data_IF_040751715177
#
_entry.id   IF_040751715177
#
_cell.length_a   1.000
_cell.length_b   1.000
_cell.length_c   1.000
_cell.angle_alpha   90.00
_cell.angle_beta   90.00
_cell.angle_gamma   90.00
#
_symmetry.space_group_name_H-M   'P 1'
#
loop_
_entity.id
_entity.type
_entity.pdbx_description
1 polymer ?
#
# COMPACT_ATOMS: atom_id res chain seq x y z
N UNK A 1 -1.25 -16.77 -7.88
CA UNK A 1 -1.50 -16.04 -6.24
C UNK A 1 -1.09 -16.55 -5.45
N UNK A 2 -1.52 -17.77 -5.16
CA UNK A 2 -1.39 -18.68 -3.93
C UNK A 2 -0.04 -18.56 -3.85
N UNK A 3 0.90 -19.16 -4.23
CA UNK A 3 2.16 -19.08 -4.15
C UNK A 3 3.09 -18.25 -3.33
N UNK A 4 2.62 -17.10 -3.91
CA UNK A 4 3.74 -15.75 -3.46
C UNK A 4 3.14 -15.29 -2.07
N UNK A 5 1.78 -15.87 -1.86
CA UNK A 5 0.99 -15.60 -0.81
C UNK A 5 1.78 -16.95 0.15
N UNK A 6 1.87 -17.80 -0.48
CA UNK A 6 2.32 -19.25 0.44
C UNK A 6 4.05 -18.75 0.90
N UNK A 7 4.73 -18.19 0.20
CA UNK A 7 5.95 -18.54 0.04
C UNK A 7 6.26 -17.05 1.21
N UNK A 8 5.41 -16.03 0.91
CA UNK A 8 5.33 -14.68 2.35
C UNK A 8 5.25 -15.66 3.56
N UNK A 9 4.16 -15.70 3.63
CA UNK A 9 3.61 -16.78 4.37
C UNK A 9 4.51 -17.50 5.41
N UNK A 10 5.22 -18.43 4.46
CA UNK A 10 6.34 -19.17 5.04
C UNK A 10 7.24 -18.55 5.66
N UNK A 11 7.84 -17.44 5.30
CA UNK A 11 9.05 -16.16 5.69
C UNK A 11 8.15 -15.77 7.19
N UNK A 12 6.87 -15.14 6.77
CA UNK A 12 6.51 -14.00 8.36
C UNK A 12 6.29 -15.21 9.38
N UNK A 13 5.87 -16.32 8.71
CA UNK A 13 5.83 -17.04 10.34
C UNK A 13 6.99 -17.51 10.99
N UNK A 14 8.10 -17.26 10.15
CA UNK A 14 9.27 -17.57 11.26
C UNK A 14 10.25 -16.35 12.09
N UNK A 15 9.11 -14.87 11.80
CA UNK A 15 9.04 -14.28 12.52
C UNK A 15 8.19 -13.92 14.14
N UNK A 16 8.96 -13.56 15.26
CA UNK A 16 8.49 -13.43 16.70
C UNK A 16 6.63 -13.64 16.52
N UNK A 17 5.94 -14.01 16.75
CA UNK A 17 4.20 -13.78 16.71
C UNK A 17 3.79 -13.00 17.88
N UNK A 18 2.84 -12.03 17.23
CA UNK A 18 2.44 -11.10 18.17
C UNK A 18 1.69 -12.05 19.06
N UNK A 19 1.50 -11.14 20.32
CA UNK A 19 0.41 -11.56 21.32
C UNK A 19 -1.07 -11.71 21.01
N UNK A 20 -2.18 -12.42 21.25
CA UNK A 20 -3.11 -11.99 20.79
C UNK A 20 -4.19 -10.87 20.56
N UNK A 21 -3.93 -10.39 21.74
CA UNK A 21 -4.37 -8.57 22.30
C UNK A 21 -3.93 -7.74 21.43
N UNK A 22 -2.88 -8.28 20.80
CA UNK A 22 -2.03 -6.83 19.89
C UNK A 22 -2.74 -7.27 18.24
N UNK A 23 -3.01 -8.43 17.79
CA UNK A 23 -3.72 -8.79 16.76
C UNK A 23 -4.82 -8.60 16.82
N UNK A 24 -5.52 -8.65 17.77
CA UNK A 24 -7.32 -8.45 17.68
C UNK A 24 -7.34 -6.99 17.73
N UNK A 25 -6.60 -5.67 18.56
CA UNK A 25 -6.48 -4.67 18.31
C UNK A 25 -6.10 -4.33 17.10
N UNK A 26 -5.26 -4.71 16.00
CA UNK A 26 -4.34 -4.48 14.60
C UNK A 26 -5.92 -4.90 14.03
N UNK A 27 -6.81 -5.90 14.16
CA UNK A 27 -7.79 -6.51 13.48
C UNK A 27 -9.10 -5.86 13.18
N UNK A 28 -9.15 -4.92 14.82
CA UNK A 28 -10.42 -4.44 14.89
C UNK A 28 -9.86 -2.68 14.74
N UNK A 29 -9.23 -1.86 14.32
CA UNK A 29 -8.78 -0.42 13.89
C UNK A 29 -8.26 -0.90 12.12
N UNK A 30 -8.06 -1.84 11.74
CA UNK A 30 -7.68 -1.95 10.52
C UNK A 30 -8.35 -1.28 9.31
N UNK A 31 -9.94 -2.24 9.48
CA UNK A 31 -11.40 -1.40 8.80
C UNK A 31 -11.26 0.27 8.69
N UNK A 32 -11.22 0.69 9.77
CA UNK A 32 -10.92 2.53 9.86
C UNK A 32 -9.67 2.98 9.46
N UNK A 33 -8.53 2.51 9.68
CA UNK A 33 -7.57 3.07 8.82
C UNK A 33 -7.14 3.11 7.68
N UNK A 34 -8.31 1.69 6.72
CA UNK A 34 -8.05 1.69 5.47
C UNK A 34 -9.12 3.10 4.97
N UNK A 35 -10.06 3.09 5.53
CA UNK A 35 -11.41 3.70 5.04
C UNK A 35 -10.74 5.48 4.87
N UNK A 36 -10.37 5.76 6.32
CA UNK A 36 -9.21 7.19 6.42
C UNK A 36 -8.19 7.42 5.57
N UNK A 37 -7.08 6.54 5.39
CA UNK A 37 -5.92 6.33 4.90
C UNK A 37 -6.71 6.17 2.91
N UNK A 38 -7.51 5.37 2.97
CA UNK A 38 -7.69 5.47 1.45
C UNK A 38 -8.13 7.01 1.09
N UNK A 39 -8.83 7.30 1.80
CA UNK A 39 -9.39 8.47 1.57
C UNK A 39 -8.68 9.60 1.35
N UNK A 40 -7.49 9.88 2.16
CA UNK A 40 -6.46 10.74 2.38
C UNK A 40 -5.42 10.69 1.22
N UNK A 41 -5.02 9.78 0.85
CA UNK A 41 -4.50 8.72 -0.40
C UNK A 41 -4.95 8.89 -1.44
N UNK A 42 -6.01 8.96 -1.71
CA UNK A 42 -6.96 9.30 -3.08
C UNK A 42 -7.03 10.67 -2.86
N UNK A 43 -7.42 11.54 -2.40
CA UNK A 43 -7.12 13.24 -2.40
C UNK A 43 -5.93 13.76 -2.34
N UNK A 44 -5.10 13.10 -1.85
CA UNK A 44 -3.48 13.33 -2.09
C UNK A 44 -2.76 13.24 -3.35
N UNK A 45 -3.00 12.08 -3.96
CA UNK A 45 -3.14 11.58 -4.98
C UNK A 45 -3.40 12.49 -6.29
N UNK A 46 -5.02 12.25 -6.44
CA UNK A 46 -5.59 13.27 -6.80
C UNK A 46 -4.89 14.80 -7.32
N UNK A 47 -4.83 15.52 -6.04
CA UNK A 47 -4.15 16.65 -6.01
C UNK A 47 -2.40 16.33 -6.37
N UNK A 48 -1.72 15.63 -6.10
CA UNK A 48 -0.62 15.42 -7.03
C UNK A 48 -0.36 15.59 -8.61
N UNK A 49 -1.58 14.39 -8.82
CA UNK A 49 -1.84 14.36 -10.40
C UNK A 49 -2.13 15.87 -11.09
N UNK A 50 -2.68 16.55 -10.83
CA UNK A 50 -3.48 17.85 -11.21
C UNK A 50 -2.49 18.92 -10.45
N UNK A 51 -1.92 18.94 -10.29
CA UNK A 51 -0.26 19.93 -9.69
C UNK A 51 0.98 19.17 -10.61
N UNK A 52 1.05 18.05 -10.72
CA UNK A 52 2.29 16.90 -11.67
C UNK A 52 1.64 17.67 -13.60
N UNK A 53 0.16 17.54 -13.88
CA UNK A 53 -0.29 17.88 -15.27
C UNK A 53 -0.24 19.49 -15.86
N UNK A 54 -0.08 20.05 -14.57
CA UNK A 54 -0.30 21.60 -14.70
C UNK A 54 1.33 22.31 -14.82
N UNK A 55 1.94 21.87 -14.10
CA UNK A 55 3.53 21.93 -13.87
C UNK A 55 5.02 21.66 -14.43
N UNK A 56 3.84 20.22 -15.57
CA UNK A 56 4.84 19.38 -16.43
C UNK A 56 5.64 19.82 -17.41
N UNK A 57 5.36 20.99 -17.74
CA UNK A 57 6.49 22.10 -18.59
C UNK A 57 7.62 22.45 -17.75
N UNK A 58 7.25 22.66 -16.20
CA UNK A 58 8.56 23.00 -15.36
C UNK A 58 9.58 22.29 -15.45
N UNK A 59 8.96 21.05 -14.96
CA UNK A 59 9.06 19.97 -14.35
C UNK A 59 10.57 19.16 -15.67
N UNK A 60 9.73 19.27 -16.71
CA UNK A 60 10.55 18.26 -17.81
C UNK A 60 11.97 19.28 -18.05
N UNK A 61 11.83 20.66 -17.89
CA UNK A 61 12.86 21.49 -18.19
C UNK A 61 13.85 21.53 -16.98
N UNK A 62 13.39 21.19 -15.64
CA UNK A 62 14.05 21.10 -14.64
C UNK A 62 14.98 19.68 -14.33
N UNK A 63 14.07 18.89 -14.49
CA UNK A 63 14.50 17.47 -14.33
C UNK A 63 14.53 16.28 -15.62
N UNK A 64 13.92 16.87 -16.41
CA UNK A 64 14.34 16.06 -17.74
C UNK A 64 12.33 15.29 -18.04
N UNK A 65 12.08 14.67 -19.09
CA UNK A 65 10.75 14.00 -19.80
C UNK A 65 10.60 12.68 -18.47
N UNK A 66 11.80 12.09 -17.85
CA UNK A 66 11.74 11.16 -17.53
C UNK A 66 10.95 11.40 -15.79
N UNK A 67 11.21 12.18 -15.29
CA UNK A 67 10.67 12.99 -14.08
C UNK A 67 9.60 13.35 -13.67
N UNK A 68 9.00 13.91 -15.12
CA UNK A 68 7.68 14.60 -15.19
C UNK A 68 7.18 12.71 -14.63
N UNK A 69 7.17 12.25 -16.15
CA UNK A 69 6.34 11.21 -16.13
C UNK A 69 5.96 9.71 -15.20
N UNK A 70 7.20 10.31 -14.23
CA UNK A 70 7.72 8.94 -12.87
C UNK A 70 6.43 9.64 -11.72
N UNK A 71 5.91 11.01 -11.83
CA UNK A 71 4.94 11.77 -10.59
C UNK A 71 3.87 11.43 -11.36
N UNK A 72 3.44 11.24 -12.22
CA UNK A 72 2.31 11.18 -13.15
C UNK A 72 2.12 9.79 -12.77
N UNK A 73 3.01 8.01 -13.22
CA UNK A 73 2.64 6.96 -12.81
C UNK A 73 2.31 6.73 -11.34
N UNK A 74 3.21 7.72 -10.48
CA UNK A 74 3.12 7.57 -9.15
C UNK A 74 1.63 8.28 -8.18
N UNK A 75 1.15 9.11 -8.82
CA UNK A 75 0.06 9.62 -8.63
C UNK A 75 -0.99 8.40 -9.18
N UNK A 76 -1.12 7.76 -10.39
CA UNK A 76 -2.00 7.23 -10.12
C UNK A 76 -1.69 5.72 -9.53
N UNK A 77 -0.59 4.97 -9.49
CA UNK A 77 -0.61 3.82 -8.49
C UNK A 77 -1.34 4.54 -7.31
N UNK A 78 -0.80 5.64 -6.67
CA UNK A 78 -1.58 6.47 -5.21
C UNK A 78 -3.11 6.33 -5.34
N UNK A 79 -3.30 7.01 -6.52
CA UNK A 79 -5.43 6.83 -6.33
C UNK A 79 -5.65 5.11 -6.33
N UNK A 80 -5.39 4.48 -7.28
CA UNK A 80 -5.35 3.13 -7.30
C UNK A 80 -5.40 2.50 -6.03
N UNK A 81 -4.07 2.41 -5.10
CA UNK A 81 -3.92 1.91 -3.80
C UNK A 81 -5.25 2.64 -2.79
N UNK A 82 -5.52 4.10 -2.90
CA UNK A 82 -6.26 4.55 -2.12
C UNK A 82 -7.77 4.37 -2.32
N UNK A 83 -8.34 3.85 -3.71
CA UNK A 83 -9.50 3.27 -3.83
C UNK A 83 -9.33 1.33 -3.43
N UNK A 84 -8.72 1.24 -3.94
CA UNK A 84 -8.53 -0.34 -2.93
C UNK A 84 -8.49 -0.41 -1.60
N UNK A 85 -7.83 0.50 -0.80
CA UNK A 85 -8.19 0.78 0.78
C UNK A 85 -9.51 1.11 0.74
N UNK A 86 -10.12 1.80 0.57
CA UNK A 86 -11.28 2.01 0.67
C UNK A 86 -12.53 1.22 0.30
N UNK A 87 -12.19 0.25 -0.71
CA UNK A 87 -12.87 -0.71 -1.31
C UNK A 87 -12.66 -1.94 -0.25
N UNK A 88 -11.87 -2.24 0.39
CA UNK A 88 -11.47 -2.80 1.64
C UNK A 88 -12.37 -2.60 2.42
N UNK A 89 -12.81 -1.86 3.22
CA UNK A 89 -13.49 -1.20 4.05
C UNK A 89 -14.22 -2.21 4.66
N UNK A 90 -15.54 -2.54 3.94
CA UNK A 90 -16.66 -3.44 3.49
C UNK A 90 -16.13 -4.95 4.46
N UNK A 91 -15.24 -5.40 3.36
CA UNK A 91 -14.69 -6.88 3.53
C UNK A 91 -13.75 -6.97 5.34
N UNK A 92 -13.02 -5.73 5.26
CA UNK A 92 -12.26 -5.74 6.28
C UNK A 92 -13.27 -5.87 8.30
N UNK A 93 -14.53 -5.16 8.15
CA UNK A 93 -15.23 -4.88 8.93
C UNK A 93 -15.97 -6.24 9.07
N UNK A 94 -16.34 -7.26 7.74
CA UNK A 94 -16.92 -8.29 8.18
C UNK A 94 -16.05 -9.54 8.52
N UNK A 95 -14.69 -8.99 8.30
CA UNK A 95 -13.93 -10.19 8.24
C UNK A 95 -13.50 -11.31 7.82
N UNK A 96 -13.62 -10.80 6.04
CA UNK A 96 -13.82 -11.61 5.38
C UNK A 96 -11.81 -11.87 4.58
N UNK A 97 -12.31 -12.78 4.13
CA UNK A 97 -10.70 -13.29 3.01
C UNK A 97 -10.05 -12.34 2.04
N UNK A 98 -11.64 -12.01 1.42
CA UNK A 98 -11.28 -10.88 0.20
C UNK A 98 -11.06 -9.20 0.81
N UNK A 99 -11.22 -8.85 2.24
CA UNK A 99 -10.90 -7.75 2.56
C UNK A 99 -9.28 -7.74 2.96
N UNK A 100 -8.53 -9.08 3.63
CA UNK A 100 -7.22 -9.32 3.58
C UNK A 100 -6.15 -9.04 2.55
N UNK A 101 -6.69 -9.63 1.54
CA UNK A 101 -6.41 -10.14 -0.10
C UNK A 101 -6.11 -8.40 -0.43
N UNK A 102 -7.36 -8.04 -0.41
CA UNK A 102 -7.76 -6.20 -0.23
C UNK A 102 -6.42 -5.30 -0.46
N UNK A 103 -5.55 -5.69 1.04
CA UNK A 103 -4.75 -4.82 1.75
C UNK A 103 -3.45 -5.72 0.94
N UNK A 104 -3.50 -6.31 1.17
CA UNK A 104 -2.09 -7.12 0.28
C UNK A 104 -2.06 -6.75 -1.09
N UNK A 105 -2.85 -6.46 -1.75
CA UNK A 105 -2.54 -5.59 -2.92
C UNK A 105 -2.44 -4.04 -2.91
N UNK A 106 -2.96 -3.30 -1.67
CA UNK A 106 -2.56 -2.28 -1.74
C UNK A 106 -1.15 -2.39 -1.01
N UNK A 107 -0.60 -2.85 -0.76
CA UNK A 107 0.97 -3.03 -0.12
C UNK A 107 1.75 -3.41 -1.24
N UNK A 108 1.28 -4.42 -1.89
CA UNK A 108 2.23 -4.68 -3.54
C UNK A 108 2.38 -3.16 -4.27
N UNK A 109 1.20 -2.44 -4.42
CA UNK A 109 0.93 -1.62 -4.97
C UNK A 109 1.92 -0.32 -4.96
N UNK A 110 2.32 -0.15 -3.22
CA UNK A 110 2.64 1.05 -2.69
C UNK A 110 4.44 0.55 -2.84
N UNK A 111 4.80 -0.71 -2.69
CA UNK A 111 6.42 -1.51 -3.09
C UNK A 111 6.68 -1.18 -4.63
N UNK A 112 5.53 -1.74 -5.52
CA UNK A 112 6.33 -1.10 -6.95
C UNK A 112 6.08 0.22 -7.33
N UNK A 113 5.43 1.19 -6.47
CA UNK A 113 5.25 2.56 -6.28
C UNK A 113 6.56 2.82 -6.53
N UNK A 114 7.26 2.45 -4.99
CA UNK A 114 8.70 3.20 -4.47
C UNK A 114 9.36 2.80 -5.79
N UNK A 115 9.61 2.13 -6.55
CA UNK A 115 10.23 1.56 -7.54
C UNK A 115 10.18 2.71 -8.66
N UNK A 116 9.19 3.76 -9.07
CA UNK A 116 8.74 4.72 -9.88
C UNK A 116 9.71 5.72 -10.59
N UNK A 117 10.07 6.59 -9.60
CA UNK A 117 11.08 7.40 -9.08
C UNK A 117 12.37 6.75 -9.25
N UNK A 118 12.75 5.74 -9.19
CA UNK A 118 14.06 5.16 -9.43
C UNK A 118 15.21 5.73 -8.66
N UNK A 119 14.67 5.99 -7.61
CA UNK A 119 15.82 6.65 -6.70
C UNK A 119 16.04 5.77 -5.48
N UNK A 120 17.30 5.50 -4.90
CA UNK A 120 17.76 4.36 -4.09
C UNK A 120 16.77 4.60 -2.62
N UNK A 121 16.94 6.37 -2.22
CA UNK A 121 16.44 6.65 -0.97
C UNK A 121 14.87 5.95 -1.02
N UNK A 122 14.09 5.84 -1.81
CA UNK A 122 12.74 5.70 -1.94
C UNK A 122 12.58 4.65 -1.97
N UNK A 123 13.34 3.95 -2.97
CA UNK A 123 13.57 1.79 -2.79
C UNK A 123 13.64 1.27 -1.38
N UNK A 124 14.83 1.90 -0.92
CA UNK A 124 14.74 1.48 0.18
C UNK A 124 14.24 1.47 1.28
N UNK A 125 13.87 2.78 1.49
CA UNK A 125 12.45 3.14 2.40
C UNK A 125 10.89 2.13 2.03
N UNK A 126 10.95 2.04 0.54
CA UNK A 126 9.94 1.51 0.24
C UNK A 126 9.85 -0.09 0.63
N UNK A 127 11.15 -0.71 0.65
CA UNK A 127 11.00 -2.39 0.95
C UNK A 127 10.87 -2.06 2.12
N UNK A 128 11.91 -1.46 3.24
CA UNK A 128 11.70 -1.69 4.67
C UNK A 128 10.71 -1.46 5.17
N UNK A 129 9.23 -0.22 4.65
CA UNK A 129 7.59 -0.20 4.90
C UNK A 129 7.33 -1.45 4.81
N UNK A 130 7.64 -2.01 3.27
CA UNK A 130 6.51 -3.04 3.06
C UNK A 130 6.85 -4.46 3.35
N UNK A 131 8.54 -4.81 3.85
CA UNK A 131 8.99 -6.01 5.14
C UNK A 131 8.06 -5.46 6.42
N UNK A 132 7.74 -4.23 6.64
CA UNK A 132 7.00 -4.32 8.26
C UNK A 132 5.71 -4.58 7.80
N UNK A 133 5.12 -3.68 6.96
CA UNK A 133 3.63 -4.01 6.44
C UNK A 133 3.16 -5.32 6.51
N UNK A 134 3.62 -6.00 5.81
CA UNK A 134 3.33 -7.68 5.29
C UNK A 134 4.10 -8.36 6.94
N UNK A 135 4.62 -7.88 7.67
CA UNK A 135 4.86 -8.56 8.44
C UNK A 135 3.41 -8.82 9.32
N UNK A 136 2.85 -7.04 9.45
CA UNK A 136 1.93 -7.38 10.54
C UNK A 136 0.41 -7.78 9.73
N UNK A 137 0.10 -7.75 8.19
CA UNK A 137 -0.62 -8.08 7.49
C UNK A 137 -0.80 -9.85 7.90
N UNK A 138 0.29 -10.01 7.35
CA UNK A 138 0.20 -11.99 7.72
C UNK A 138 0.38 -12.03 9.22
N UNK A 139 0.62 -11.49 10.16
CA UNK A 139 0.16 -12.28 11.72
C UNK A 139 -1.21 -12.02 12.21
N UNK A 140 -2.11 -11.08 11.13
CA UNK A 140 -3.46 -10.73 10.97
C UNK A 140 -4.33 -11.69 10.55
N UNK A 141 -3.82 -12.12 9.16
CA UNK A 141 -4.75 -13.11 8.27
C UNK A 141 -5.38 -13.97 8.62
N UNK A 142 -5.08 -14.67 9.91
CA UNK A 142 -5.61 -15.93 10.74
C UNK A 142 -7.33 -15.43 11.14
N UNK A 143 -7.14 -14.39 11.09
CA UNK A 143 -8.74 -13.57 11.89
C UNK A 143 -9.75 -12.82 10.92
N UNK A 144 -9.40 -13.18 9.42
CA UNK A 144 -9.56 -12.83 8.08
C UNK A 144 -10.62 -14.21 7.65
N UNK A 145 -11.61 -15.16 6.97
CA UNK A 145 -11.90 -15.93 7.01
C UNK A 145 -13.17 -15.91 5.63
#
# INVERSE_FOLDING_TARGET
MDQVVKTLESYYSKAPSLPVGAREFIVSITPWLSLIFGVLIVLASLSAFGLSAVFSPFATVAGGAGYATGLMVAAVLGIAQGVLMVVAFPSLKKRVTRGWMLIFWVEVIALVGSFVTLNVSSVVMGVIVAVIAFYFLFQIKPYYK
#
